data_IF_926154601095
#
_entry.id   IF_926154601095
#
_cell.length_a   1.000
_cell.length_b   1.000
_cell.length_c   1.000
_cell.angle_alpha   90.00
_cell.angle_beta   90.00
_cell.angle_gamma   90.00
#
_symmetry.space_group_name_H-M   'P 1'
#
loop_
_entity.id
_entity.type
_entity.pdbx_description
1 polymer ?
#
# COMPACT_ATOMS: atom_id res chain seq x y z
N UNK A 1 -34.00 -5.93 -41.78
CA UNK A 1 -32.60 -6.70 -40.78
C UNK A 1 -32.38 -5.80 -39.59
N UNK A 2 -32.32 -5.47 -38.47
CA UNK A 2 -31.82 -5.35 -37.78
C UNK A 2 -30.87 -5.83 -36.89
N UNK A 3 -29.13 -4.81 -36.76
CA UNK A 3 -28.07 -5.40 -36.60
C UNK A 3 -27.85 -4.31 -35.32
N UNK A 4 -27.85 -5.14 -33.89
CA UNK A 4 -27.52 -4.57 -33.04
C UNK A 4 -26.12 -4.40 -32.22
N UNK A 5 -26.11 -3.01 -31.93
CA UNK A 5 -25.01 -2.75 -30.74
C UNK A 5 -24.74 -3.58 -29.90
N UNK A 6 -23.50 -4.01 -29.93
CA UNK A 6 -22.42 -5.03 -28.81
C UNK A 6 -21.62 -3.91 -28.18
N UNK A 7 -21.64 -3.10 -26.50
CA UNK A 7 -20.72 -2.69 -26.21
C UNK A 7 -19.82 -3.36 -25.30
N UNK A 8 -18.39 -3.24 -25.76
CA UNK A 8 -17.20 -4.08 -24.82
C UNK A 8 -16.94 -2.64 -24.17
N UNK A 9 -16.74 -2.67 -22.89
CA UNK A 9 -15.88 -2.18 -21.95
C UNK A 9 -14.71 -2.88 -22.24
N UNK A 10 -13.93 -1.64 -21.55
CA UNK A 10 -12.72 -1.27 -21.58
C UNK A 10 -12.05 -1.42 -20.30
N UNK A 11 -11.47 -2.65 -19.85
CA UNK A 11 -10.79 -2.50 -18.47
C UNK A 11 -9.44 -2.13 -19.13
N UNK A 12 -8.57 -1.81 -17.90
CA UNK A 12 -7.18 -1.93 -18.61
C UNK A 12 -6.44 -3.12 -18.26
N UNK A 13 -5.80 -3.60 -19.39
CA UNK A 13 -5.13 -4.94 -18.79
C UNK A 13 -3.49 -4.61 -18.17
N UNK A 14 -3.34 -5.53 -17.17
CA UNK A 14 -1.83 -5.65 -16.55
C UNK A 14 -1.16 -5.90 -18.13
N UNK A 15 -0.26 -5.28 -18.59
CA UNK A 15 0.73 -5.89 -19.50
C UNK A 15 2.37 -5.76 -18.92
N UNK A 16 2.56 -7.40 -18.53
CA UNK A 16 3.88 -7.77 -17.79
C UNK A 16 4.82 -8.02 -19.40
N UNK A 17 5.79 -7.32 -20.01
CA UNK A 17 6.55 -7.84 -21.02
C UNK A 17 7.89 -6.86 -21.03
N UNK A 18 8.68 -6.96 -19.89
CA UNK A 18 10.11 -7.16 -20.49
C UNK A 18 10.58 -8.11 -21.97
N UNK A 19 11.01 -6.55 -22.86
CA UNK A 19 11.20 -6.72 -24.07
C UNK A 19 12.61 -6.12 -23.70
N UNK A 20 13.95 -6.44 -24.41
CA UNK A 20 14.94 -6.40 -24.56
C UNK A 20 15.00 -6.06 -26.25
N UNK A 21 14.80 -4.84 -26.71
CA UNK A 21 15.11 -4.66 -28.18
C UNK A 21 16.31 -3.68 -28.30
N UNK A 22 17.39 -4.08 -28.71
CA UNK A 22 18.48 -4.36 -29.51
C UNK A 22 19.08 -2.59 -29.97
N UNK A 23 19.76 -2.08 -29.97
CA UNK A 23 20.16 -0.70 -30.69
C UNK A 23 20.07 -0.69 -32.08
N UNK A 24 18.69 -0.33 -32.12
CA UNK A 24 18.83 0.47 -33.75
C UNK A 24 19.66 1.88 -33.95
N UNK A 25 20.35 1.94 -34.91
CA UNK A 25 21.05 3.84 -35.13
C UNK A 25 19.63 4.29 -35.94
N UNK A 26 19.23 5.17 -35.18
CA UNK A 26 17.94 6.44 -36.16
C UNK A 26 19.10 7.54 -36.13
N UNK A 27 19.92 7.74 -37.52
CA UNK A 27 20.60 8.91 -37.63
C UNK A 27 19.93 9.00 -39.11
N UNK A 28 18.59 9.26 -39.03
CA UNK A 28 17.91 10.60 -40.03
C UNK A 28 16.49 11.03 -39.94
N UNK A 29 15.96 11.96 -39.38
CA UNK A 29 15.00 12.73 -39.94
C UNK A 29 14.59 13.31 -40.45
N UNK A 30 13.90 13.33 -41.86
CA UNK A 30 13.57 13.90 -42.79
C UNK A 30 12.55 15.49 -42.16
N UNK A 31 13.14 16.97 -42.20
CA UNK A 31 12.35 17.66 -41.73
C UNK A 31 11.26 17.55 -42.88
N UNK A 32 10.24 17.16 -42.40
CA UNK A 32 8.94 18.06 -43.17
C UNK A 32 8.12 18.95 -42.38
N UNK A 33 8.06 19.83 -42.89
CA UNK A 33 7.54 21.34 -42.48
C UNK A 33 6.25 21.13 -41.80
N UNK A 34 5.67 21.75 -41.06
CA UNK A 34 4.13 21.81 -40.58
C UNK A 34 3.71 22.86 -41.25
N UNK A 35 2.30 22.50 -41.86
CA UNK A 35 1.63 23.72 -42.17
C UNK A 35 1.20 25.03 -41.57
N UNK A 36 1.74 25.37 -40.77
CA UNK A 36 1.16 26.19 -39.59
C UNK A 36 2.98 27.13 -39.68
N UNK A 37 2.97 28.23 -39.85
CA UNK A 37 4.20 28.69 -40.07
C UNK A 37 4.53 29.29 -37.67
N UNK A 38 4.66 28.42 -37.29
CA UNK A 38 4.79 28.89 -35.94
C UNK A 38 5.87 27.23 -35.15
N UNK A 39 7.46 27.82 -34.88
CA UNK A 39 8.34 26.91 -34.59
C UNK A 39 8.13 25.89 -33.38
N UNK A 40 8.17 24.57 -33.94
CA UNK A 40 7.87 23.75 -32.68
C UNK A 40 8.68 24.08 -32.01
N UNK A 41 8.32 23.48 -30.67
CA UNK A 41 9.41 23.69 -29.23
C UNK A 41 9.88 22.94 -29.53
N UNK A 42 11.69 23.19 -29.53
CA UNK A 42 12.83 22.83 -29.48
C UNK A 42 13.01 21.22 -28.00
N UNK A 43 12.69 20.59 -28.49
CA UNK A 43 13.00 19.34 -27.77
C UNK A 43 14.64 19.44 -27.03
N UNK A 44 14.58 19.93 -26.10
CA UNK A 44 16.12 19.47 -25.54
C UNK A 44 16.25 18.18 -25.00
N UNK A 45 17.02 17.54 -25.97
CA UNK A 45 17.29 16.14 -25.90
C UNK A 45 18.86 16.16 -24.94
N UNK A 46 18.01 15.62 -23.59
CA UNK A 46 19.60 15.81 -22.58
C UNK A 46 20.31 14.84 -22.57
N UNK A 47 21.09 14.65 -22.80
CA UNK A 47 22.85 13.69 -22.60
C UNK A 47 22.32 11.97 -21.98
N UNK A 48 22.12 11.55 -22.54
CA UNK A 48 22.27 10.14 -22.27
C UNK A 48 23.44 9.63 -21.64
N UNK A 49 23.57 9.55 -20.48
CA UNK A 49 24.46 9.36 -19.33
C UNK A 49 24.77 7.79 -19.75
N UNK A 50 25.44 7.01 -20.32
CA UNK A 50 25.99 5.50 -20.28
C UNK A 50 25.86 4.80 -19.33
N UNK A 51 25.06 4.07 -19.03
CA UNK A 51 24.89 3.59 -17.59
C UNK A 51 24.63 4.35 -16.76
N UNK A 52 23.77 4.76 -15.89
CA UNK A 52 23.35 5.48 -14.78
C UNK A 52 23.17 3.73 -14.18
N UNK A 53 23.74 4.10 -12.63
CA UNK A 53 23.18 3.26 -11.85
C UNK A 53 21.76 3.00 -11.72
N UNK A 54 21.43 1.58 -12.38
CA UNK A 54 19.83 0.78 -12.72
C UNK A 54 18.97 1.45 -11.25
N UNK A 55 18.52 2.39 -11.31
CA UNK A 55 17.82 3.20 -9.67
C UNK A 55 16.48 2.51 -10.02
N UNK A 56 15.94 1.10 -10.82
CA UNK A 56 14.70 0.54 -10.61
C UNK A 56 15.19 -0.88 -10.67
N UNK A 57 16.13 -1.78 -10.35
CA UNK A 57 16.27 -2.71 -10.22
C UNK A 57 15.78 -3.66 -9.10
N UNK A 58 14.72 -4.08 -9.46
CA UNK A 58 13.79 -5.26 -8.46
C UNK A 58 14.68 -6.08 -7.87
N UNK A 59 14.73 -6.68 -6.81
CA UNK A 59 15.41 -7.70 -6.30
C UNK A 59 15.10 -7.91 -5.01
N UNK A 60 16.17 -8.80 -3.97
CA UNK A 60 15.62 -9.25 -2.84
C UNK A 60 17.12 -9.43 -1.61
N UNK A 61 18.25 -8.52 -2.22
CA UNK A 61 19.60 -8.59 -1.76
C UNK A 61 19.41 -8.21 -0.05
N UNK A 62 19.76 -8.66 0.39
CA UNK A 62 20.22 -8.26 1.75
C UNK A 62 21.47 -7.33 1.73
N UNK A 63 21.74 -6.41 2.91
CA UNK A 63 22.71 -5.68 2.88
C UNK A 63 23.06 -4.33 3.90
N UNK A 64 23.83 -3.42 3.62
CA UNK A 64 23.84 -2.05 4.24
C UNK A 64 22.71 -1.37 3.25
N UNK A 65 21.92 0.11 3.82
CA UNK A 65 21.21 0.57 2.93
C UNK A 65 20.83 1.12 1.19
N UNK A 66 22.41 1.08 1.10
CA UNK A 66 22.40 1.34 -0.55
C UNK A 66 22.67 0.12 -1.40
N UNK A 67 22.83 -0.97 -0.81
CA UNK A 67 23.25 -2.52 -1.60
C UNK A 67 21.88 -2.91 -1.68
N UNK A 68 21.31 -2.96 -0.40
CA UNK A 68 19.45 -3.48 -0.45
C UNK A 68 18.67 -3.30 -1.79
N UNK A 69 18.26 -4.83 -1.91
CA UNK A 69 17.07 -4.11 -2.76
C UNK A 69 15.76 -4.58 -2.61
N UNK A 70 14.28 -4.27 -3.15
CA UNK A 70 13.54 -4.40 -2.78
C UNK A 70 12.67 -5.01 -4.15
N UNK A 71 11.58 -5.31 -4.42
CA UNK A 71 10.90 -4.79 -5.63
C UNK A 71 9.14 -4.84 -5.31
N UNK A 72 8.55 -3.94 -5.50
CA UNK A 72 7.11 -3.30 -5.41
C UNK A 72 6.63 -3.58 -3.67
N UNK A 73 7.80 -2.44 -2.91
CA UNK A 73 7.36 -2.71 -1.45
C UNK A 73 5.89 -1.99 -1.19
N UNK A 74 4.81 -2.86 -0.45
CA UNK A 74 3.58 -1.96 -0.42
C UNK A 74 3.46 -1.48 1.15
N UNK A 75 4.02 -2.05 1.99
CA UNK A 75 3.62 -1.47 3.14
C UNK A 75 5.02 -1.82 4.24
N UNK A 76 4.59 -1.20 5.28
CA UNK A 76 5.42 -0.98 6.53
C UNK A 76 4.50 -0.57 7.97
N UNK A 77 5.47 -1.73 8.81
CA UNK A 77 4.93 -1.35 10.19
C UNK A 77 6.57 -1.58 11.03
N UNK A 78 6.39 -0.70 12.29
CA UNK A 78 7.54 -0.94 13.19
C UNK A 78 7.25 -1.33 14.47
N UNK A 79 7.96 -1.58 15.40
CA UNK A 79 8.64 -1.64 16.30
C UNK A 79 9.33 -0.31 16.97
N UNK A 80 9.53 0.26 16.76
CA UNK A 80 10.20 1.42 16.90
C UNK A 80 11.82 1.49 16.89
N UNK A 81 12.18 0.44 16.70
CA UNK A 81 13.80 0.08 16.51
C UNK A 81 14.18 -0.55 15.34
N UNK A 82 12.82 -0.74 14.69
CA UNK A 82 13.14 -2.33 13.27
C UNK A 82 11.87 -1.25 12.11
N UNK A 83 12.14 -1.49 11.32
CA UNK A 83 10.94 -1.39 10.28
C UNK A 83 10.79 -2.68 8.92
N UNK A 84 9.69 -3.14 9.37
CA UNK A 84 9.25 -4.29 8.52
C UNK A 84 8.49 -3.83 7.35
N UNK A 85 9.09 -4.23 6.63
CA UNK A 85 8.62 -3.85 4.92
C UNK A 85 7.82 -5.31 4.16
N UNK A 86 6.84 -5.38 3.59
CA UNK A 86 5.87 -6.21 2.97
C UNK A 86 6.87 -6.25 1.22
N UNK A 87 8.07 -6.22 1.03
CA UNK A 87 8.22 -6.83 -0.12
C UNK A 87 7.41 -7.90 -1.33
N UNK A 88 6.73 -7.30 -1.30
CA UNK A 88 5.52 -7.78 -2.39
C UNK A 88 5.74 -8.94 -3.36
N UNK A 89 6.48 -8.20 -4.31
CA UNK A 89 6.75 -8.78 -5.64
C UNK A 89 7.89 -10.26 -5.55
N UNK A 90 8.71 -9.90 -4.48
CA UNK A 90 9.37 -10.84 -3.90
C UNK A 90 9.11 -11.88 -3.00
N UNK A 91 7.97 -11.66 -2.24
CA UNK A 91 7.13 -12.77 -1.62
C UNK A 91 7.58 -12.81 -0.40
N UNK A 92 8.65 -12.12 0.09
CA UNK A 92 9.62 -11.79 1.46
C UNK A 92 9.13 -10.75 2.58
N UNK A 93 9.10 -11.03 3.53
CA UNK A 93 8.81 -9.74 4.53
C UNK A 93 10.17 -9.90 5.05
N UNK A 94 10.50 -8.29 4.89
CA UNK A 94 12.14 -7.75 5.24
C UNK A 94 12.15 -6.89 6.62
N UNK A 95 12.98 -6.63 7.09
CA UNK A 95 13.33 -6.17 8.37
C UNK A 95 14.83 -5.52 8.02
N UNK A 96 14.51 -3.87 8.38
CA UNK A 96 15.30 -2.82 8.53
C UNK A 96 15.46 -2.28 9.96
N UNK A 97 17.29 -2.31 10.37
CA UNK A 97 16.99 -1.60 11.45
C UNK A 97 17.64 -0.14 11.47
N UNK A 98 16.34 0.77 11.98
CA UNK A 98 16.35 2.15 11.83
C UNK A 98 17.61 3.10 11.92
N UNK A 99 18.16 2.39 13.26
CA UNK A 99 19.50 3.28 13.12
C UNK A 99 20.24 3.54 12.32
N UNK A 100 20.55 1.70 11.44
CA UNK A 100 21.68 1.87 10.43
C UNK A 100 21.55 1.71 9.05
N UNK A 101 19.75 1.84 9.06
CA UNK A 101 19.21 1.53 7.41
C UNK A 101 19.66 -0.04 6.73
N UNK A 102 20.39 -0.99 7.72
CA UNK A 102 20.77 -2.61 7.41
C UNK A 102 19.53 -3.38 7.40
N UNK A 103 19.15 -3.89 6.12
CA UNK A 103 18.05 -4.97 5.46
C UNK A 103 18.63 -6.26 5.69
N UNK A 104 17.74 -7.15 5.88
CA UNK A 104 17.67 -8.45 6.36
C UNK A 104 16.35 -8.96 5.79
N UNK A 105 16.12 -10.55 4.80
CA UNK A 105 15.13 -11.14 4.96
C UNK A 105 14.66 -11.45 6.58
N UNK A 106 13.26 -11.10 6.91
CA UNK A 106 12.71 -12.13 8.25
C UNK A 106 12.47 -13.34 8.00
N UNK A 107 10.95 -13.23 6.52
CA UNK A 107 10.78 -15.04 6.51
C UNK A 107 10.19 -14.23 4.81
N UNK A 108 10.61 -15.40 4.31
CA UNK A 108 9.68 -16.05 3.27
C UNK A 108 11.41 -16.26 2.32
N UNK A 109 10.92 -16.66 0.73
CA UNK A 109 12.07 -17.64 -0.28
C UNK A 109 11.95 -16.68 -1.45
N UNK A 110 12.56 -15.54 -1.68
CA UNK A 110 12.91 -14.45 -2.86
C UNK A 110 12.35 -16.03 -4.32
N UNK A 111 11.90 -15.19 -5.06
CA UNK A 111 11.40 -16.05 -6.11
C UNK A 111 10.49 -17.72 -5.69
N UNK A 112 10.09 -17.84 -4.54
CA UNK A 112 9.07 -19.11 -4.14
C UNK A 112 7.96 -18.52 -3.93
N UNK A 113 6.78 -18.49 -4.21
CA UNK A 113 5.50 -18.40 -3.73
C UNK A 113 4.77 -19.53 -3.32
N UNK A 114 4.42 -19.26 -2.08
CA UNK A 114 3.80 -20.25 -1.52
C UNK A 114 2.97 -19.98 -0.37
N UNK A 115 2.25 -21.40 -0.01
CA UNK A 115 1.37 -20.83 1.77
C UNK A 115 2.51 -21.68 2.92
N UNK A 116 3.43 -21.91 3.13
CA UNK A 116 3.61 -23.10 3.49
C UNK A 116 4.65 -22.39 4.81
N UNK A 117 3.79 -23.02 5.87
CA UNK A 117 4.17 -22.24 7.48
C UNK A 117 5.56 -23.23 7.87
N UNK A 118 6.64 -22.64 8.43
CA UNK A 118 8.15 -22.24 8.56
C UNK A 118 8.53 -21.42 9.34
N UNK A 119 9.69 -21.65 9.97
CA UNK A 119 10.56 -20.62 9.96
C UNK A 119 11.23 -19.91 9.00
N UNK A 120 11.22 -18.53 9.02
CA UNK A 120 12.31 -17.63 8.51
C UNK A 120 12.65 -18.01 7.02
N UNK A 121 13.36 -18.36 6.23
CA UNK A 121 13.69 -18.90 5.20
C UNK A 121 12.64 -20.05 4.37
N UNK A 122 12.17 -20.90 5.55
CA UNK A 122 11.62 -22.46 5.03
C UNK A 122 10.24 -21.61 4.82
N UNK A 123 9.48 -20.48 5.10
CA UNK A 123 8.13 -20.33 5.26
C UNK A 123 7.99 -19.70 3.47
N UNK A 124 6.68 -19.63 2.91
CA UNK A 124 6.19 -18.97 2.09
C UNK A 124 5.06 -18.58 2.23
N UNK A 125 5.28 -16.80 1.47
CA UNK A 125 4.42 -16.23 1.21
C UNK A 125 3.92 -16.14 -0.41
N UNK A 126 2.65 -15.49 -0.53
CA UNK A 126 2.25 -15.25 -2.42
C UNK A 126 1.62 -13.62 -2.45
N UNK A 127 3.09 -12.31 -2.34
CA UNK A 127 2.67 -11.40 -2.58
C UNK A 127 1.69 -10.52 -1.24
N UNK A 128 2.68 -10.79 -0.47
CA UNK A 128 1.96 -10.25 1.41
C UNK A 128 1.86 -8.73 0.99
N UNK A 129 1.11 -7.83 0.97
CA UNK A 129 0.82 -6.51 1.23
C UNK A 129 0.62 -6.35 2.62
N UNK A 130 -0.44 -5.90 3.59
CA UNK A 130 -0.24 -5.17 4.19
C UNK A 130 0.23 -6.21 6.04
N UNK A 131 0.41 -5.26 6.64
CA UNK A 131 0.84 -5.63 7.66
C UNK A 131 0.49 -4.83 9.03
N UNK A 132 0.88 -5.42 10.29
CA UNK A 132 0.63 -4.80 11.44
C UNK A 132 1.38 -5.73 12.59
N UNK A 133 1.62 -4.98 13.73
CA UNK A 133 2.78 -5.18 14.40
C UNK A 133 1.84 -5.40 15.95
N UNK A 134 1.73 -6.55 16.74
CA UNK A 134 1.34 -6.87 18.34
C UNK A 134 2.56 -6.26 19.15
N UNK A 135 3.08 -5.11 19.61
CA UNK A 135 4.36 -5.43 19.99
C UNK A 135 4.29 -5.82 21.29
N UNK A 136 3.23 -6.17 21.77
CA UNK A 136 2.92 -6.97 23.38
C UNK A 136 3.00 -8.18 23.58
N UNK A 137 2.79 -8.97 22.41
CA UNK A 137 3.23 -10.18 21.64
C UNK A 137 4.47 -10.65 20.77
N UNK A 138 5.23 -9.64 20.57
CA UNK A 138 6.35 -9.82 19.46
C UNK A 138 6.04 -10.23 18.20
N UNK A 139 4.57 -10.06 17.65
CA UNK A 139 4.15 -10.49 16.54
C UNK A 139 3.62 -9.74 15.65
N UNK A 140 4.04 -10.18 14.41
CA UNK A 140 3.38 -9.33 13.04
C UNK A 140 2.10 -10.61 12.58
N UNK A 141 0.95 -9.49 12.12
CA UNK A 141 -0.20 -10.23 11.65
C UNK A 141 0.39 -9.71 9.53
N UNK A 142 0.36 -10.38 9.45
CA UNK A 142 0.31 -10.24 7.30
C UNK A 142 -0.82 -10.09 6.60
N UNK A 143 -1.25 -10.06 5.74
CA UNK A 143 -2.39 -10.10 4.98
C UNK A 143 -1.45 -10.80 3.58
N UNK A 144 -1.50 -11.96 3.56
CA UNK A 144 -1.00 -13.31 2.54
C UNK A 144 -2.06 -13.11 1.16
N UNK A 145 -2.13 -11.75 0.48
CA UNK A 145 -3.20 -11.51 -0.47
C UNK A 145 -2.53 -12.15 -1.02
N UNK A 146 -2.16 -12.82 -1.85
CA UNK A 146 -2.36 -13.59 -3.16
C UNK A 146 -2.53 -15.38 -2.70
N UNK A 147 -2.74 -15.76 -1.31
CA UNK A 147 -2.93 -17.30 -0.77
C UNK A 147 -4.23 -16.63 -0.28
N UNK A 148 -4.88 -15.21 -0.28
CA UNK A 148 -6.09 -14.59 0.26
C UNK A 148 -6.00 -15.68 1.52
N UNK A 149 -5.01 -15.43 2.44
CA UNK A 149 -5.05 -15.71 4.11
C UNK A 149 -5.01 -14.59 5.09
N UNK A 150 -4.88 -14.80 6.37
CA UNK A 150 -4.23 -13.93 7.31
C UNK A 150 -2.97 -14.87 7.85
N UNK A 151 -1.54 -14.02 7.76
CA UNK A 151 -0.30 -14.86 8.43
C UNK A 151 -0.21 -13.85 9.48
N UNK A 152 0.58 -14.82 11.02
CA UNK A 152 1.65 -14.39 11.23
C UNK A 152 2.99 -14.40 11.46
N UNK A 153 3.94 -14.06 12.01
CA UNK A 153 4.96 -13.99 12.12
C UNK A 153 5.25 -13.73 13.42
N UNK A 154 5.93 -14.79 14.66
CA UNK A 154 6.72 -14.21 15.89
C UNK A 154 7.57 -14.01 15.70
N UNK A 155 8.02 -12.73 16.00
CA UNK A 155 9.74 -11.85 15.45
C UNK A 155 10.83 -12.62 16.13
N UNK A 156 11.00 -12.96 17.41
CA UNK A 156 11.83 -13.51 18.08
C UNK A 156 12.52 -15.03 17.88
N UNK A 157 11.88 -15.68 17.16
CA UNK A 157 12.28 -16.84 16.16
C UNK A 157 12.30 -17.02 14.66
N UNK A 158 11.36 -15.78 14.37
CA UNK A 158 10.84 -15.90 12.90
C UNK A 158 9.96 -16.98 12.29
N UNK A 159 8.97 -17.73 13.35
CA UNK A 159 7.98 -18.43 13.36
C UNK A 159 6.72 -18.02 12.63
N UNK A 160 6.63 -18.75 11.34
CA UNK A 160 5.34 -18.47 10.46
C UNK A 160 4.20 -19.19 10.61
N UNK A 161 2.99 -18.62 10.94
CA UNK A 161 2.00 -20.07 10.71
C UNK A 161 0.81 -19.03 10.14
N UNK A 162 -0.81 -19.81 9.99
CA UNK A 162 -1.46 -19.17 9.43
C UNK A 162 -2.94 -18.78 10.48
N UNK A 163 -3.48 -17.68 10.27
CA UNK A 163 -3.88 -17.33 11.93
C UNK A 163 -5.69 -17.72 11.01
N UNK A 164 -5.87 -17.04 9.73
CA UNK A 164 -7.33 -17.90 8.88
C UNK A 164 -7.00 -17.70 8.06
N UNK A 165 -8.01 -18.19 7.36
CA UNK A 165 -8.49 -17.92 5.68
C UNK A 165 -7.62 -19.31 5.33
N UNK A 166 -7.65 -19.82 4.15
CA UNK A 166 -7.33 -21.08 3.40
C UNK A 166 -6.95 -20.52 2.13
N UNK A 167 -5.43 -21.22 1.87
CA UNK A 167 -4.69 -21.00 0.78
C UNK A 167 -5.65 -21.34 -0.60
N UNK A 168 -5.55 -20.64 -1.64
CA UNK A 168 -6.21 -21.29 -2.92
C UNK A 168 -7.77 -20.75 -2.80
N UNK A 169 -8.52 -20.93 -1.77
CA UNK A 169 -9.68 -20.83 -1.44
C UNK A 169 -10.26 -19.40 -0.97
N UNK A 170 -10.35 -18.67 -2.36
CA UNK A 170 -11.10 -17.48 -2.05
C UNK A 170 -12.20 -17.60 -1.43
N UNK A 171 -13.52 -16.37 -1.22
CA UNK A 171 -14.68 -16.10 -1.04
C UNK A 171 -14.47 -15.37 0.59
N UNK A 172 -15.61 -15.18 0.83
CA UNK A 172 -16.57 -13.82 1.99
C UNK A 172 -16.95 -14.79 3.62
N UNK A 173 -16.91 -16.29 3.35
CA UNK A 173 -17.33 -16.63 4.55
C UNK A 173 -16.55 -16.22 6.31
N UNK A 174 -17.72 -15.79 6.94
CA UNK A 174 -17.09 -15.88 8.12
C UNK A 174 -16.95 -16.91 8.92
N UNK A 175 -16.58 -17.01 10.22
CA UNK A 175 -16.06 -18.50 10.63
C UNK A 175 -14.61 -18.35 11.79
N UNK A 176 -14.28 -19.33 12.39
CA UNK A 176 -13.40 -19.06 12.91
C UNK A 176 -11.94 -19.46 12.26
N UNK A 177 -10.88 -18.98 12.03
CA UNK A 177 -9.33 -19.40 11.64
C UNK A 177 -9.75 -19.93 10.41
N UNK A 178 -9.59 -21.33 9.85
CA UNK A 178 -9.30 -21.71 8.81
C UNK A 178 -10.71 -21.93 8.10
N UNK A 179 -11.70 -22.02 8.69
CA UNK A 179 -13.22 -21.53 8.10
C UNK A 179 -13.62 -20.57 7.53
N UNK A 180 -12.88 -19.34 7.73
CA UNK A 180 -13.08 -18.16 7.58
C UNK A 180 -12.35 -17.91 5.77
N UNK A 181 -12.95 -17.42 5.14
CA UNK A 181 -12.69 -17.02 3.30
C UNK A 181 -12.43 -15.81 3.46
N UNK A 182 -11.17 -15.33 2.86
CA UNK A 182 -11.17 -13.93 2.43
C UNK A 182 -10.92 -14.09 0.76
N UNK A 183 -10.97 -12.81 -0.02
CA UNK A 183 -10.48 -12.68 -0.95
C UNK A 183 -9.75 -11.39 -1.38
N UNK A 184 -8.55 -11.64 -1.58
CA UNK A 184 -7.38 -10.93 -1.76
C UNK A 184 -7.24 -9.53 -1.04
N UNK A 185 -7.11 -10.36 0.58
CA UNK A 185 -7.01 -9.29 1.80
C UNK A 185 -5.83 -8.29 1.53
N UNK A 186 -5.94 -6.87 1.58
CA UNK A 186 -4.93 -5.94 1.75
C UNK A 186 -4.41 -5.14 2.95
N UNK A 187 -5.23 -4.51 3.42
CA UNK A 187 -4.70 -3.53 4.93
C UNK A 187 -5.15 -4.35 5.83
N UNK A 188 -4.62 -4.34 6.92
CA UNK A 188 -4.68 -5.08 8.29
C UNK A 188 -4.24 -3.72 9.80
N UNK A 189 -5.04 -4.17 10.13
CA UNK A 189 -4.46 -3.37 11.58
C UNK A 189 -5.06 -3.75 12.79
N UNK A 190 -4.26 -3.66 13.95
CA UNK A 190 -4.41 -4.16 15.16
C UNK A 190 -5.36 -3.19 16.18
N UNK A 191 -6.26 -3.50 17.03
CA UNK A 191 -6.72 -2.53 17.91
C UNK A 191 -5.95 -2.11 19.11
N UNK A 192 -5.86 -1.16 19.92
CA UNK A 192 -4.65 -0.87 20.89
C UNK A 192 -4.77 -1.73 22.37
N UNK A 193 -5.71 -2.46 22.22
CA UNK A 193 -5.69 -3.37 23.63
C UNK A 193 -5.19 -4.85 22.77
N UNK A 194 -4.45 -5.10 21.60
CA UNK A 194 -4.13 -5.78 20.58
C UNK A 194 -5.61 -7.30 21.28
N UNK A 195 -6.71 -7.28 21.01
CA UNK A 195 -8.05 -8.39 21.28
C UNK A 195 -8.39 -8.09 19.91
N UNK A 196 -8.07 -7.81 19.02
CA UNK A 196 -8.96 -8.10 17.19
C UNK A 196 -7.94 -7.17 16.32
N UNK A 197 -8.19 -7.93 15.11
CA UNK A 197 -7.51 -6.82 13.90
C UNK A 197 -8.88 -6.62 13.33
N UNK A 198 -8.07 -5.50 12.30
CA UNK A 198 -9.59 -5.54 11.19
C UNK A 198 -8.72 -5.43 9.95
N UNK A 199 -9.41 -6.01 8.64
CA UNK A 199 -8.78 -6.48 7.85
C UNK A 199 -10.05 -5.61 6.52
N UNK A 200 -8.94 -4.77 5.65
CA UNK A 200 -9.72 -4.47 4.12
C UNK A 200 -9.55 -5.81 3.45
N UNK A 201 -10.69 -6.57 3.40
CA UNK A 201 -10.46 -7.28 2.48
C UNK A 201 -11.39 -7.28 1.04
N UNK A 202 -10.56 -6.89 0.27
CA UNK A 202 -10.16 -5.72 -0.74
C UNK A 202 -11.30 -6.17 -1.77
N UNK A 203 -10.95 -7.51 -2.34
CA UNK A 203 -11.97 -8.30 -3.64
C UNK A 203 -12.99 -8.61 -2.98
N UNK A 204 -13.38 -8.76 -2.15
CA UNK A 204 -14.81 -8.72 -1.10
C UNK A 204 -15.46 -7.67 -1.14
N UNK A 205 -15.00 -6.37 -1.02
CA UNK A 205 -15.36 -4.61 -0.98
C UNK A 205 -16.22 -5.04 0.99
N UNK A 206 -15.25 -5.33 1.35
CA UNK A 206 -15.56 -5.61 2.94
C UNK A 206 -14.88 -5.15 3.88
N UNK A 207 -15.37 -4.49 5.05
CA UNK A 207 -14.01 -4.83 6.48
C UNK A 207 -14.33 -5.80 7.62
N UNK A 208 -13.48 -6.63 7.71
CA UNK A 208 -13.38 -8.22 8.54
C UNK A 208 -12.97 -7.61 9.52
N UNK A 209 -13.22 -8.34 10.68
CA UNK A 209 -12.59 -8.11 12.09
C UNK A 209 -12.36 -9.95 12.59
N UNK A 210 -10.96 -10.02 13.33
CA UNK A 210 -10.69 -10.99 13.35
C UNK A 210 -10.29 -10.96 15.13
N UNK A 211 -11.26 -11.62 15.89
CA UNK A 211 -10.78 -11.72 17.27
C UNK A 211 -9.65 -12.74 17.75
N UNK A 212 -8.43 -11.82 18.58
CA UNK A 212 -7.57 -12.49 18.31
C UNK A 212 -6.89 -13.63 19.62
N UNK A 213 -8.13 -13.95 20.31
CA UNK A 213 -8.30 -14.78 21.17
C UNK A 213 -9.17 -16.31 20.78
N UNK A 214 -9.57 -15.92 20.00
CA UNK A 214 -10.93 -17.10 19.39
C UNK A 214 -10.64 -17.30 17.87
N UNK A 215 -9.78 -16.25 16.70
CA UNK A 215 -9.83 -16.49 15.74
C UNK A 215 -10.96 -16.58 14.87
N UNK A 216 -12.20 -16.11 15.34
CA UNK A 216 -13.39 -15.42 15.06
C UNK A 216 -12.86 -14.60 14.06
N UNK A 217 -13.81 -14.74 12.80
CA UNK A 217 -13.73 -13.73 11.51
C UNK A 217 -15.47 -13.39 11.46
N UNK A 218 -15.49 -12.20 11.51
CA UNK A 218 -16.68 -11.81 11.35
C UNK A 218 -16.99 -10.61 10.48
N UNK A 219 -17.62 -9.93 9.26
CA UNK A 219 -17.87 -9.18 8.56
C UNK A 219 -18.95 -7.69 9.48
N UNK A 220 -17.88 -6.42 9.62
CA UNK A 220 -18.31 -5.50 10.45
C UNK A 220 -18.65 -4.87 9.22
N UNK A 221 -18.51 -4.63 7.91
CA UNK A 221 -18.71 -3.27 7.51
C UNK A 221 -18.82 -3.62 5.78
N UNK A 222 -19.71 -3.37 4.90
CA UNK A 222 -19.46 -3.54 3.45
C UNK A 222 -20.68 -4.65 3.55
N UNK A 223 -20.99 -4.88 2.13
CA UNK A 223 -21.66 -6.57 1.71
C UNK A 223 -20.71 -7.02 0.45
N UNK A 224 -20.27 -8.26 0.57
CA UNK A 224 -19.66 -8.97 -0.08
C UNK A 224 -19.89 -9.47 -1.27
N UNK A 225 -19.76 -9.04 -2.32
CA UNK A 225 -19.69 -8.87 -3.97
C UNK A 225 -20.87 -7.71 -4.30
N UNK A 226 -21.05 -6.72 -3.42
CA UNK A 226 -21.58 -5.42 -3.31
C UNK A 226 -20.70 -4.51 -3.54
N UNK A 227 -19.99 -4.06 -4.56
CA UNK A 227 -19.08 -2.92 -4.55
C UNK A 227 -20.30 -1.47 -4.84
N UNK A 228 -19.72 -0.09 -4.03
CA UNK A 228 -20.51 0.94 -3.98
C UNK A 228 -20.15 2.03 -3.32
N UNK A 229 -20.36 3.15 -2.80
CA UNK A 229 -20.00 4.22 -2.27
C UNK A 229 -21.06 4.86 -0.89
N UNK A 230 -22.03 3.76 -0.64
CA UNK A 230 -22.91 4.18 0.21
C UNK A 230 -22.83 4.34 1.64
N UNK A 231 -22.93 5.43 2.31
CA UNK A 231 -22.63 5.44 3.92
C UNK A 231 -23.61 4.49 4.52
N UNK A 232 -23.56 4.17 5.64
CA UNK A 232 -24.37 3.65 6.62
C UNK A 232 -24.14 2.26 7.55
N UNK A 233 -25.14 1.79 8.48
CA UNK A 233 -24.21 0.98 9.37
C UNK A 233 -24.02 -0.66 8.74
N UNK A 234 -22.96 -0.47 9.23
CA UNK A 234 -22.75 -2.21 8.93
C UNK A 234 -22.44 -3.07 7.09
N UNK A 235 -23.54 -3.49 7.27
CA UNK A 235 -23.90 -4.01 5.77
C UNK A 235 -24.93 -3.56 5.03
N UNK A 236 -25.21 -2.44 5.44
CA UNK A 236 -25.80 -1.49 4.47
C UNK A 236 -24.56 -0.03 3.94
N UNK A 237 -23.77 0.00 4.51
CA UNK A 237 -22.64 0.71 4.05
C UNK A 237 -21.87 -0.26 2.80
N UNK A 238 -21.33 0.53 1.74
CA UNK A 238 -20.33 0.02 0.56
C UNK A 238 -19.35 0.62 0.76
N UNK A 239 -18.16 -0.07 -0.21
CA UNK A 239 -16.86 0.02 -0.20
C UNK A 239 -16.42 -0.03 -2.10
N UNK A 240 -15.45 0.06 -2.64
CA UNK A 240 -14.77 -0.03 -3.64
C UNK A 240 -13.53 -0.34 -3.92
N UNK A 241 -13.34 -1.61 -3.51
CA UNK A 241 -11.72 -2.23 -3.28
C UNK A 241 -11.03 -1.75 -2.39
N UNK A 242 -11.25 -1.55 -0.94
CA UNK A 242 -10.97 -0.97 0.03
C UNK A 242 -9.05 -1.53 0.28
N UNK A 243 -8.06 -0.76 0.20
CA UNK A 243 -6.55 -0.68 0.40
C UNK A 243 -6.17 -1.37 1.47
N UNK A 244 -6.41 0.06 2.39
CA UNK A 244 -5.51 -0.30 3.55
C UNK A 244 -6.50 0.27 4.93
N UNK A 245 -6.20 0.11 5.93
CA UNK A 245 -7.12 0.26 7.32
C UNK A 245 -6.28 0.64 8.61
N UNK A 246 -6.44 2.23 8.83
CA UNK A 246 -5.85 2.10 10.24
C UNK A 246 -6.79 2.25 11.31
N UNK A 247 -6.39 2.25 12.86
CA UNK A 247 -7.47 2.54 13.67
C UNK A 247 -6.29 3.71 14.76
N UNK A 248 -7.28 4.44 15.22
CA UNK A 248 -7.29 5.66 16.09
C UNK A 248 -6.57 5.27 17.26
N UNK A 249 -5.92 5.94 18.34
CA UNK A 249 -5.23 5.90 19.20
C UNK A 249 -6.42 5.33 20.01
N UNK A 250 -7.39 5.47 20.13
CA UNK A 250 -8.35 5.22 20.87
C UNK A 250 -9.33 4.16 21.20
N UNK A 251 -8.69 3.62 19.68
CA UNK A 251 -9.34 2.17 19.33
C UNK A 251 -11.31 2.58 18.90
N UNK A 252 -11.66 3.39 18.89
CA UNK A 252 -12.76 4.07 18.52
C UNK A 252 -13.73 3.68 17.22
N UNK A 253 -12.48 4.40 16.51
CA UNK A 253 -12.67 4.68 15.10
C UNK A 253 -11.91 3.79 13.71
N UNK A 254 -12.12 3.25 13.22
CA UNK A 254 -10.89 2.86 11.82
C UNK A 254 -11.50 3.98 10.35
N UNK A 255 -10.24 4.06 10.25
CA UNK A 255 -10.21 5.03 8.85
C UNK A 255 -9.89 3.89 7.94
N UNK A 256 -10.25 4.08 6.62
CA UNK A 256 -10.44 3.42 5.44
C UNK A 256 -10.07 3.86 4.31
N UNK A 257 -8.61 3.43 3.53
CA UNK A 257 -8.49 3.87 1.81
C UNK A 257 -9.59 2.99 1.07
N UNK A 258 -10.63 3.79 0.84
CA UNK A 258 -11.15 3.10 -0.37
C UNK A 258 -10.90 3.89 -1.76
N UNK A 259 -9.94 2.59 -2.02
CA UNK A 259 -9.45 3.48 -3.64
C UNK A 259 -10.04 3.63 -4.54
N UNK A 260 -10.67 2.57 -4.92
CA UNK A 260 -11.60 2.72 -6.22
C UNK A 260 -12.72 4.30 -6.55
N UNK A 261 -13.33 4.29 -5.16
CA UNK A 261 -13.93 5.60 -4.66
C UNK A 261 -13.26 6.76 -4.32
N UNK A 262 -11.77 6.57 -4.36
CA UNK A 262 -11.36 7.98 -4.25
C UNK A 262 -11.26 8.72 -3.14
N UNK A 263 -11.36 7.55 -1.63
CA UNK A 263 -11.95 8.23 -0.84
C UNK A 263 -11.74 7.66 0.43
N UNK A 264 -11.53 8.23 1.69
CA UNK A 264 -11.24 7.47 3.13
C UNK A 264 -12.74 7.69 4.12
N UNK A 265 -12.70 6.82 4.17
CA UNK A 265 -13.98 6.37 5.16
C UNK A 265 -13.77 6.17 6.82
N UNK A 266 -14.55 6.87 7.40
CA UNK A 266 -14.35 6.58 8.85
C UNK A 266 -16.08 5.41 9.49
N UNK A 267 -15.06 4.71 10.38
CA UNK A 267 -16.05 3.46 10.86
C UNK A 267 -16.28 3.68 12.63
N UNK A 268 -17.58 3.63 12.93
CA UNK A 268 -17.25 3.72 14.49
C UNK A 268 -17.65 2.40 14.68
N UNK A 269 -16.45 1.94 15.53
CA UNK A 269 -15.99 0.38 15.78
C UNK A 269 -17.41 -0.03 16.52
N UNK A 270 -17.82 0.28 17.81
CA UNK A 270 -18.74 0.24 18.79
C UNK A 270 -20.23 0.41 18.10
N UNK A 271 -20.23 1.09 16.77
CA UNK A 271 -21.52 0.82 15.93
C UNK A 271 -21.77 0.22 14.82
N UNK A 272 -20.49 0.29 13.87
CA UNK A 272 -20.17 -0.62 12.82
C UNK A 272 -20.97 1.18 12.00
N UNK A 273 -21.09 1.92 12.53
CA UNK A 273 -21.61 3.33 11.33
C UNK A 273 -20.58 3.83 10.82
N UNK A 274 -21.00 3.58 9.00
CA UNK A 274 -19.52 4.19 7.98
C UNK A 274 -20.08 5.67 7.18
N UNK A 275 -19.02 6.16 7.52
CA UNK A 275 -19.32 7.97 6.71
C UNK A 275 -18.50 8.16 5.84
N UNK A 276 -18.29 8.92 4.97
CA UNK A 276 -17.05 9.23 4.40
C UNK A 276 -16.71 10.87 4.93
N UNK A 277 -15.49 10.00 5.41
CA UNK A 277 -14.44 11.58 5.28
C UNK A 277 -14.25 12.21 4.58
N UNK A 278 -13.43 11.80 3.55
CA UNK A 278 -13.05 12.48 2.66
C UNK A 278 -13.35 12.17 1.37
N UNK A 279 -14.01 12.61 0.39
CA UNK A 279 -14.25 11.88 -1.05
C UNK A 279 -15.82 12.18 -1.49
N UNK A 280 -16.35 12.94 -0.75
CA UNK A 280 -17.74 13.29 -1.09
C UNK A 280 -18.65 13.72 -2.39
N UNK A 281 -19.00 12.86 -3.50
CA UNK A 281 -19.36 13.61 -4.46
C UNK A 281 -19.85 15.35 -4.35
N UNK A 282 -19.04 16.31 -5.35
CA UNK A 282 -19.63 17.69 -5.56
C UNK A 282 -18.89 18.30 -4.65
N UNK A 283 -18.00 17.70 -3.38
CA UNK A 283 -17.41 18.97 -2.73
C UNK A 283 -15.92 19.28 -3.48
N UNK A 284 -15.83 20.91 -3.35
CA UNK A 284 -14.65 21.29 -3.27
C UNK A 284 -13.36 20.93 -2.60
N UNK A 285 -12.58 19.97 -2.57
CA UNK A 285 -11.08 19.86 -2.29
C UNK A 285 -9.58 20.87 -2.41
N UNK A 286 -9.28 21.14 -0.72
CA UNK A 286 -7.70 21.45 -1.28
C UNK A 286 -6.81 20.47 -2.13
N UNK A 287 -6.17 20.45 -2.96
CA UNK A 287 -5.43 19.91 -3.98
C UNK A 287 -6.07 18.55 -4.22
N UNK A 288 -7.05 18.78 -4.27
CA UNK A 288 -7.99 17.70 -5.88
C UNK A 288 -8.15 16.57 -4.99
N UNK A 289 -9.04 15.56 -6.12
CA UNK A 289 -9.44 14.14 -5.87
C UNK A 289 -8.05 13.44 -4.94
N UNK A 290 -8.34 12.37 -4.17
CA UNK A 290 -7.65 11.50 -4.30
C UNK A 290 -7.50 10.77 -5.26
N UNK A 291 -6.47 10.13 -5.81
CA UNK A 291 -5.63 9.44 -6.84
C UNK A 291 -5.34 7.72 -6.33
N UNK A 292 -5.95 6.86 -6.34
CA UNK A 292 -5.88 5.37 -5.71
C UNK A 292 -5.08 5.34 -4.03
N UNK A 293 -5.87 5.83 -3.05
CA UNK A 293 -5.44 6.04 -1.96
C UNK A 293 -5.06 4.33 -1.64
N UNK A 294 -3.80 4.31 -0.94
CA UNK A 294 -3.18 2.86 -0.81
C UNK A 294 -2.70 2.78 0.57
N UNK A 295 -1.80 3.31 0.83
CA UNK A 295 -1.65 3.40 2.60
C UNK A 295 -2.17 4.74 3.18
N UNK A 296 -2.44 4.16 4.70
CA UNK A 296 -3.35 5.03 5.19
C UNK A 296 -2.60 5.06 6.83
N UNK A 297 -2.03 5.98 7.39
CA UNK A 297 -1.81 5.85 9.11
C UNK A 297 -2.51 6.88 9.98
N UNK A 298 -2.09 7.11 11.05
CA UNK A 298 -2.55 8.54 11.85
C UNK A 298 -1.22 8.67 12.15
N UNK A 299 -1.29 10.62 12.77
CA UNK A 299 0.15 10.64 14.06
C UNK A 299 -0.24 10.15 14.93
N UNK A 300 0.54 10.47 15.99
CA UNK A 300 0.49 9.47 17.28
C UNK A 300 -0.65 10.21 18.08
N UNK A 301 -1.10 11.50 17.81
CA UNK A 301 -2.43 11.48 18.77
C UNK A 301 -3.65 11.49 18.06
N UNK A 302 -3.58 11.01 16.48
CA UNK A 302 -4.66 10.71 16.58
C UNK A 302 -5.62 11.82 15.62
N UNK A 303 -5.10 13.07 15.62
CA UNK A 303 -5.66 13.98 15.01
C UNK A 303 -5.76 14.02 13.69
N UNK A 304 -4.52 13.71 12.86
CA UNK A 304 -4.82 13.67 11.90
C UNK A 304 -4.06 12.50 11.07
N UNK A 305 -4.86 11.73 9.77
CA UNK A 305 -4.39 10.86 9.05
C UNK A 305 -3.90 11.45 8.08
N UNK A 306 -2.36 10.41 7.40
CA UNK A 306 -2.11 10.34 6.09
C UNK A 306 -2.23 9.27 5.24
N UNK A 307 -2.41 9.72 4.07
CA UNK A 307 -2.71 8.77 2.90
C UNK A 307 -1.96 9.06 2.07
N UNK A 308 -1.28 8.01 1.28
CA UNK A 308 -0.58 7.71 -0.08
C UNK A 308 -1.54 7.62 -0.97
N UNK A 309 -1.49 9.24 -1.54
CA UNK A 309 -2.44 9.40 -2.79
C UNK A 309 -1.47 9.12 -4.23
N UNK A 310 -1.52 7.98 -4.51
CA UNK A 310 -0.70 7.13 -5.20
C UNK A 310 -0.59 7.89 -6.38
N UNK A 311 -1.90 7.76 -6.98
CA UNK A 311 -1.63 7.62 -8.54
C UNK A 311 -1.18 9.80 -8.78
N UNK A 312 -1.61 10.71 -7.68
CA UNK A 312 -1.18 11.84 -7.59
C UNK A 312 0.39 11.64 -7.34
N UNK A 313 0.92 10.94 -6.67
CA UNK A 313 2.56 10.47 -6.26
C UNK A 313 2.77 11.99 -4.53
N UNK A 314 1.62 11.60 -4.23
CA UNK A 314 1.84 12.74 -3.14
C UNK A 314 1.43 11.85 -1.90
N UNK A 315 1.71 12.74 -0.67
CA UNK A 315 1.33 12.11 0.57
C UNK A 315 0.08 13.17 1.11
N UNK A 316 -0.66 12.74 1.41
CA UNK A 316 -2.19 13.72 1.61
C UNK A 316 -2.61 13.46 3.14
N UNK A 317 -2.78 15.08 4.16
CA UNK A 317 -2.72 14.97 5.51
C UNK A 317 -4.12 15.55 5.34
N UNK A 318 -4.78 14.63 6.51
CA UNK A 318 -6.15 15.06 6.56
C UNK A 318 -6.59 15.11 7.89
N UNK A 319 -7.36 16.31 8.58
CA UNK A 319 -8.22 15.99 10.21
C UNK A 319 -8.68 15.04 10.29
N UNK A 320 -8.52 14.42 11.58
CA UNK A 320 -9.06 12.87 11.67
C UNK A 320 -10.45 13.35 11.95
N UNK A 321 -11.13 14.94 12.31
CA UNK A 321 -12.50 15.02 12.89
C UNK A 321 -13.04 15.85 11.72
N UNK A 322 -12.70 16.48 11.32
CA UNK A 322 -13.34 17.64 10.16
C UNK A 322 -13.34 16.59 8.59
N UNK A 323 -12.20 16.19 8.51
CA UNK A 323 -12.09 15.67 6.89
C UNK A 323 -11.24 16.24 6.28
N UNK A 324 -11.18 17.69 6.75
CA UNK A 324 -10.37 18.85 5.84
C UNK A 324 -8.89 18.40 5.93
N UNK A 325 -8.33 19.12 4.51
CA UNK A 325 -7.23 18.67 4.24
C UNK A 325 -6.32 20.13 4.02
N UNK A 326 -4.77 19.33 4.97
CA UNK A 326 -3.99 20.94 4.41
C UNK A 326 -2.85 20.21 3.93
N UNK A 327 -1.87 21.26 3.62
CA UNK A 327 -0.43 21.30 2.89
C UNK A 327 -0.18 19.64 2.22
N UNK A 328 0.07 19.99 1.21
CA UNK A 328 0.42 19.34 -0.01
C UNK A 328 2.16 18.90 -0.16
N UNK A 329 2.17 18.01 -0.39
CA UNK A 329 3.55 17.45 -0.96
C UNK A 329 4.08 16.68 -2.14
N UNK A 330 4.34 17.21 -3.13
CA UNK A 330 4.34 16.66 -4.29
C UNK A 330 3.33 17.45 -5.62
N UNK A 331 3.49 18.59 -6.10
CA UNK A 331 2.08 18.38 -6.60
C UNK A 331 2.27 18.03 -8.23
N UNK A 332 1.61 17.51 -8.91
CA UNK A 332 1.52 17.54 -10.40
C UNK A 332 2.87 18.30 -11.29
N UNK A 333 3.32 17.87 -11.53
CA UNK A 333 4.95 18.44 -11.87
C UNK A 333 5.80 18.89 -11.09
N UNK A 334 6.21 18.38 -9.93
CA UNK A 334 7.16 18.56 -8.96
C UNK A 334 6.95 17.19 -7.91
N UNK A 335 6.62 16.23 -8.35
CA UNK A 335 6.53 14.72 -7.32
C UNK A 335 7.57 14.60 -6.56
N UNK A 336 7.56 14.47 -5.01
CA UNK A 336 8.21 13.85 -3.95
C UNK A 336 8.59 12.73 -4.32
N UNK A 337 7.57 11.70 -4.75
CA UNK A 337 7.92 10.30 -4.31
C UNK A 337 7.63 9.75 -6.04
N UNK A 338 7.50 8.50 -6.27
CA UNK A 338 7.19 8.13 -7.84
C UNK A 338 5.75 7.21 -7.74
N UNK A 339 5.81 6.62 -6.81
CA UNK A 339 4.73 6.21 -6.37
C UNK A 339 4.18 5.69 -5.13
N UNK A 340 4.01 6.50 -4.13
CA UNK A 340 4.05 6.41 -2.67
C UNK A 340 2.90 4.59 -2.30
N UNK A 341 3.28 4.00 -1.34
CA UNK A 341 2.31 2.64 -1.15
C UNK A 341 1.88 2.86 -0.10
N UNK A 342 2.96 2.17 1.59
CA UNK A 342 2.81 2.19 2.83
C UNK A 342 3.51 3.45 2.94
N UNK A 343 2.66 3.61 4.19
CA UNK A 343 3.41 5.44 4.92
C UNK A 343 3.06 4.46 6.78
N UNK A 344 4.49 4.71 7.66
CA UNK A 344 4.52 4.66 8.96
C UNK A 344 4.66 5.57 9.48
N UNK A 345 4.82 6.08 10.55
CA UNK A 345 5.48 7.05 11.88
C UNK A 345 6.24 6.30 12.36
N UNK A 346 7.35 6.05 12.52
CA UNK A 346 8.50 5.13 13.51
C UNK A 346 9.03 5.79 14.71
N UNK A 347 8.74 6.91 14.67
CA UNK A 347 8.45 7.23 16.36
C UNK A 347 7.42 8.56 15.94
N UNK A 348 7.54 9.62 17.78
CA UNK A 348 6.59 10.24 18.47
C UNK A 348 6.61 11.49 17.22
N UNK A 349 8.05 11.80 16.13
CA UNK A 349 8.46 13.01 15.88
C UNK A 349 8.47 13.08 14.27
N UNK A 350 7.50 13.95 13.85
CA UNK A 350 8.10 15.10 12.22
C UNK A 350 8.35 14.20 11.00
N UNK A 351 8.73 12.77 10.94
CA UNK A 351 8.82 11.58 9.97
C UNK A 351 7.86 11.46 9.59
N UNK A 352 7.97 10.91 8.52
CA UNK A 352 7.28 9.54 7.77
C UNK A 352 8.28 8.93 7.03
N UNK A 353 8.37 7.32 7.22
CA UNK A 353 8.93 6.43 6.27
C UNK A 353 7.64 5.90 5.15
N UNK A 354 7.88 5.88 4.00
CA UNK A 354 7.01 5.79 2.88
C UNK A 354 7.87 4.66 1.53
N UNK A 355 7.32 3.60 1.37
CA UNK A 355 7.37 2.61 0.30
C UNK A 355 7.20 3.64 -0.50
N UNK A 356 7.94 3.92 -1.09
CA UNK A 356 7.99 4.30 -3.02
C UNK A 356 8.20 2.91 -3.99
N UNK A 357 6.83 2.55 -4.60
CA UNK A 357 6.63 1.50 -5.73
C UNK A 357 7.84 2.17 -6.78
N UNK A 358 8.01 2.99 -7.33
CA UNK A 358 8.81 3.76 -8.82
C UNK A 358 10.25 3.03 -8.23
N UNK A 359 10.93 3.58 -7.52
CA UNK A 359 11.93 3.32 -6.76
C UNK A 359 12.25 2.37 -6.31
N UNK A 360 11.48 1.43 -5.72
CA UNK A 360 11.95 -0.12 -5.36
C UNK A 360 12.36 0.40 -3.73
N UNK A 361 11.92 1.61 -2.75
CA UNK A 361 12.95 1.59 -2.13
C UNK A 361 11.41 2.22 -0.96
N UNK A 362 12.48 2.39 -0.19
CA UNK A 362 12.19 3.14 0.90
C UNK A 362 12.48 4.41 1.58
N UNK A 363 11.67 5.26 1.47
CA UNK A 363 12.06 6.88 1.69
C UNK A 363 11.56 7.68 3.02
N UNK A 364 12.56 8.18 3.61
CA UNK A 364 12.24 9.23 4.99
C UNK A 364 11.73 10.51 4.44
N UNK A 365 11.48 10.91 5.15
CA UNK A 365 10.42 12.11 4.72
C UNK A 365 10.34 13.10 6.15
N UNK A 366 10.80 14.10 6.11
CA UNK A 366 10.47 14.85 7.41
C UNK A 366 9.90 16.12 6.93
N UNK A 367 8.93 16.36 7.95
CA UNK A 367 7.67 16.73 7.37
C UNK A 367 7.59 18.28 7.41
N UNK A 368 8.23 18.73 8.89
CA UNK A 368 8.77 19.78 8.68
C UNK A 368 9.51 20.86 8.22
N UNK A 369 10.16 20.21 6.95
CA UNK A 369 11.41 20.68 6.58
C UNK A 369 11.40 20.54 4.91
N UNK A 370 10.19 19.55 4.79
CA UNK A 370 10.11 18.80 3.39
C UNK A 370 10.88 18.00 3.33
N UNK A 371 12.12 17.46 3.50
CA UNK A 371 13.19 16.79 2.85
C UNK A 371 13.00 15.39 2.78
N UNK A 372 13.22 14.87 1.62
CA UNK A 372 13.03 13.36 1.76
C UNK A 372 14.27 12.98 1.29
N UNK A 373 14.87 11.67 1.93
CA UNK A 373 15.84 11.39 1.93
C UNK A 373 15.79 9.55 1.68
N UNK A 374 16.65 8.39 1.04
CA UNK A 374 16.47 7.41 0.74
C UNK A 374 17.10 6.46 2.23
N UNK A 375 16.20 5.52 3.18
CA UNK A 375 16.50 5.14 4.31
C UNK A 375 17.11 3.72 3.69
N UNK A 376 16.55 3.18 2.60
CA UNK A 376 17.05 1.46 2.02
C UNK A 376 16.90 1.40 1.01
N UNK A 377 17.37 0.78 -0.02
CA UNK A 377 17.03 0.81 -1.52
C UNK A 377 17.56 1.10 -2.62
N UNK A 378 17.45 1.48 -3.76
CA UNK A 378 17.98 2.12 -4.55
C UNK A 378 17.32 3.79 -4.02
N UNK A 379 18.56 4.91 -5.20
CA UNK A 379 17.96 6.60 -4.49
C UNK A 379 16.52 6.40 -4.86
N UNK A 380 15.59 7.07 -4.53
CA UNK A 380 14.76 7.64 -4.90
C UNK A 380 14.09 8.32 -6.13
N UNK A 381 13.25 8.59 -6.28
CA UNK A 381 13.00 9.76 -7.34
C UNK A 381 13.33 10.73 -7.28
N UNK A 382 14.54 11.00 -8.69
CA UNK A 382 15.31 12.00 -9.04
C UNK A 382 14.40 13.30 -8.80
N UNK A 383 14.67 14.03 -7.89
CA UNK A 383 14.76 15.77 -8.02
C UNK A 383 15.11 16.52 -8.33
N UNK A 384 14.51 17.25 -9.55
CA UNK A 384 15.34 17.63 -10.68
C UNK A 384 15.50 19.48 -9.75
N UNK A 385 16.84 19.13 -9.89
CA UNK A 385 17.36 20.24 -9.35
C UNK A 385 17.30 21.52 -10.56
#
# INVERSE_FOLDING_TARGET
MKFSLISFLIFPAFFIGAMAMGAADITSVNEDSAPSGKPLPKIRLFPIVENPPNIYECGYQDGPPNAARFCNPTHLTTDGKNLYVADTSNHVIRKIVLSTGRVTTLAGYGGQFGSVDETGSGARFRSPRGMTLDKKRDTLYITDTGNHTIRKIVISNASVSTVAGTSERFGSNDGPGLSARFNEPQGITGDPSGTSLYIADTSNHTIRKIEAATGMVTTIAGRPGFLGFEDGKGTASRFDHPTDIAVDPSGAYLYVADASNQAVRKIVIATGEVTTLLGKRGEKRAGGRLGIPHGITLDPSGANIYVADTANHSIRKIDASTGETSNFTGTPGSPLFGFPQGIVFPDEENTLLISDKLSNSIQKWAIATGKVTTLAGPPGFPKNK
#
